data_IF_086310489050
#
_entry.id   IF_086310489050
#
_cell.length_a   1.000
_cell.length_b   1.000
_cell.length_c   1.000
_cell.angle_alpha   90.00
_cell.angle_beta   90.00
_cell.angle_gamma   90.00
#
_symmetry.space_group_name_H-M   'P 1'
#
loop_
_entity.id
_entity.type
_entity.pdbx_description
1 polymer ?
#
# COMPACT_ATOMS: atom_id res chain seq x y z
N UNK A 1 -35.50 -15.85 43.42
CA UNK A 1 -34.55 -15.34 42.64
C UNK A 1 -33.51 -16.27 42.48
N UNK A 2 -32.83 -15.86 41.03
CA UNK A 2 -32.11 -16.44 40.25
C UNK A 2 -31.55 -18.19 39.63
N UNK A 3 -31.17 -17.88 38.70
CA UNK A 3 -30.06 -18.70 37.76
C UNK A 3 -30.82 -20.04 37.55
N UNK A 4 -31.61 -19.82 35.98
CA UNK A 4 -31.12 -20.71 35.00
C UNK A 4 -31.22 -20.11 33.61
N UNK A 5 -31.01 -18.42 33.51
CA UNK A 5 -31.29 -18.13 32.09
C UNK A 5 -29.41 -18.51 31.10
N UNK A 6 -28.66 -18.96 32.02
CA UNK A 6 -27.27 -19.14 31.77
C UNK A 6 -27.05 -20.30 30.63
N UNK A 7 -27.93 -20.68 29.92
CA UNK A 7 -27.75 -21.63 29.21
C UNK A 7 -27.87 -21.26 27.30
N UNK A 8 -28.63 -19.61 27.39
CA UNK A 8 -29.14 -19.44 25.93
C UNK A 8 -27.75 -17.96 25.79
N UNK A 9 -26.44 -18.15 26.75
CA UNK A 9 -25.77 -16.97 26.40
C UNK A 9 -24.32 -17.91 26.39
N UNK A 10 -24.36 -19.16 25.03
CA UNK A 10 -23.18 -19.99 25.23
C UNK A 10 -23.53 -20.28 23.93
N UNK A 11 -24.14 -19.54 22.70
CA UNK A 11 -23.88 -20.08 21.54
C UNK A 11 -23.25 -19.11 20.53
N UNK A 12 -23.08 -17.29 21.16
CA UNK A 12 -22.51 -16.58 20.59
C UNK A 12 -21.31 -16.52 20.64
N UNK A 13 -20.50 -16.90 22.47
CA UNK A 13 -19.43 -16.72 22.22
C UNK A 13 -18.35 -17.28 21.81
N UNK A 14 -18.79 -18.58 20.59
CA UNK A 14 -17.97 -19.76 20.29
C UNK A 14 -18.08 -19.71 18.83
N UNK A 15 -18.29 -18.95 18.12
CA UNK A 15 -18.10 -19.29 16.62
C UNK A 15 -17.33 -17.53 15.99
N UNK A 16 -15.89 -17.20 16.38
CA UNK A 16 -15.82 -16.67 16.36
C UNK A 16 -13.77 -16.68 16.75
N UNK A 17 -13.82 -18.22 16.49
CA UNK A 17 -12.02 -18.22 16.16
C UNK A 17 -11.24 -19.28 15.33
N UNK A 18 -12.24 -19.22 14.39
CA UNK A 18 -12.06 -19.96 13.04
C UNK A 18 -12.10 -18.92 11.46
N UNK A 19 -12.72 -17.40 12.01
CA UNK A 19 -12.98 -16.49 11.10
C UNK A 19 -11.85 -15.46 11.07
N UNK A 20 -11.47 -15.48 12.07
CA UNK A 20 -10.09 -14.28 12.65
C UNK A 20 -8.89 -14.87 12.04
N UNK A 21 -8.12 -15.70 11.61
CA UNK A 21 -7.17 -16.02 11.15
C UNK A 21 -7.34 -16.10 9.45
N UNK A 22 -8.45 -16.20 8.95
CA UNK A 22 -8.67 -15.95 7.42
C UNK A 22 -9.01 -14.63 7.26
N UNK A 23 -9.59 -13.97 8.04
CA UNK A 23 -8.97 -12.33 7.58
C UNK A 23 -8.30 -11.55 7.57
N UNK A 24 -6.98 -12.04 8.54
CA UNK A 24 -5.59 -11.53 8.41
C UNK A 24 -4.88 -11.77 7.46
N UNK A 25 -5.01 -12.61 6.80
CA UNK A 25 -4.67 -13.61 5.91
C UNK A 25 -5.37 -13.00 3.81
N UNK A 26 -6.37 -12.55 4.40
CA UNK A 26 -7.09 -11.80 3.52
C UNK A 26 -6.83 -10.67 3.72
N UNK A 27 -6.80 -9.93 4.65
CA UNK A 27 -6.21 -7.86 4.69
C UNK A 27 -4.83 -8.29 4.03
N UNK A 28 -3.40 -9.00 4.80
CA UNK A 28 -2.79 -8.98 3.68
C UNK A 28 -2.50 -9.16 2.17
N UNK A 29 -3.46 -9.97 1.83
CA UNK A 29 -3.87 -10.46 0.26
C UNK A 29 -4.31 -9.38 -0.34
N UNK A 30 -5.33 -8.22 0.65
CA UNK A 30 -5.70 -7.32 0.07
C UNK A 30 -4.66 -6.39 -0.45
N UNK A 31 -3.58 -5.72 0.99
CA UNK A 31 -2.75 -5.48 1.03
C UNK A 31 -1.99 -5.78 -0.03
N UNK A 32 -1.26 -6.67 -0.59
CA UNK A 32 -0.41 -7.18 -1.82
C UNK A 32 -1.03 -6.91 -3.03
N UNK A 33 -2.67 -7.28 -3.02
CA UNK A 33 -3.20 -6.55 -4.23
C UNK A 33 -3.05 -5.21 -4.84
N UNK A 34 -3.29 -4.39 -3.32
CA UNK A 34 -3.74 -2.97 -3.75
C UNK A 34 -2.63 -1.82 -3.73
N UNK A 35 -1.45 -2.45 -3.87
CA UNK A 35 0.23 -1.86 -4.02
C UNK A 35 0.54 -1.60 -5.50
N UNK A 36 -0.79 -1.03 -6.24
CA UNK A 36 -0.43 -0.25 -7.59
C UNK A 36 0.46 1.21 -7.07
N UNK A 37 1.32 1.57 -7.95
CA UNK A 37 1.63 2.73 -7.61
C UNK A 37 0.70 3.75 -8.25
N UNK A 38 0.41 4.46 -7.61
CA UNK A 38 -0.98 5.64 -8.48
C UNK A 38 -0.17 6.45 -9.11
N UNK A 39 1.06 7.12 -9.15
CA UNK A 39 1.52 8.16 -10.13
C UNK A 39 2.74 7.69 -10.24
N UNK A 40 3.60 8.07 -11.26
CA UNK A 40 5.32 7.57 -11.54
C UNK A 40 6.44 9.45 -12.05
N UNK A 41 5.04 10.31 -11.79
CA UNK A 41 5.55 11.31 -12.74
C UNK A 41 4.96 12.86 -11.58
N UNK A 42 4.64 12.51 -10.54
CA UNK A 42 4.38 13.18 -9.56
C UNK A 42 5.47 14.20 -8.82
N UNK A 43 5.52 15.13 -8.95
CA UNK A 43 7.11 16.15 -7.93
C UNK A 43 6.89 16.32 -7.18
N UNK A 44 5.54 16.18 -6.66
CA UNK A 44 5.53 17.03 -5.24
C UNK A 44 4.12 16.06 -4.32
N UNK A 45 4.23 15.96 -2.96
CA UNK A 45 3.78 15.26 -2.44
C UNK A 45 2.26 15.69 -2.34
N UNK A 46 1.32 14.59 -2.73
CA UNK A 46 -0.17 14.57 -2.83
C UNK A 46 -0.73 14.86 -1.46
N UNK A 47 -1.82 15.30 -1.45
CA UNK A 47 -2.62 15.67 -0.27
C UNK A 47 -2.89 14.58 0.56
N UNK A 48 -3.76 14.99 1.62
CA UNK A 48 -3.59 13.48 2.44
C UNK A 48 -4.22 12.74 2.53
N UNK A 49 -5.52 13.25 1.66
CA UNK A 49 -6.51 12.12 1.39
C UNK A 49 -5.66 10.84 0.57
N UNK A 50 -4.86 11.60 -0.13
CA UNK A 50 -3.89 10.71 -1.15
C UNK A 50 -2.68 9.94 -0.71
N UNK A 51 -2.68 9.97 0.40
CA UNK A 51 -1.37 9.62 1.31
C UNK A 51 -1.04 8.01 0.96
N UNK A 52 -2.55 7.62 1.06
CA UNK A 52 -2.35 6.06 1.52
C UNK A 52 -1.98 5.03 0.34
N UNK A 53 -1.32 5.88 -1.03
CA UNK A 53 -1.01 5.14 -2.23
C UNK A 53 0.62 5.32 -2.41
N UNK A 54 1.30 4.04 -2.95
CA UNK A 54 2.59 4.35 -3.42
C UNK A 54 2.72 5.43 -4.82
N UNK A 55 3.81 6.26 -4.27
CA UNK A 55 4.64 6.86 -5.41
C UNK A 55 5.98 6.79 -6.05
N UNK A 56 6.23 7.07 -7.04
CA UNK A 56 7.50 6.79 -7.56
C UNK A 56 7.40 8.33 -7.69
N UNK A 57 8.60 8.93 -6.87
CA UNK A 57 9.07 10.63 -7.19
C UNK A 57 9.73 10.52 -8.79
N UNK A 58 8.63 11.97 -9.59
CA UNK A 58 9.05 11.59 -11.00
C UNK A 58 10.45 13.46 -10.50
N UNK A 59 10.78 13.66 -11.73
CA UNK A 59 11.71 14.26 -11.84
C UNK A 59 11.30 16.08 -11.42
N UNK A 60 12.57 16.43 -11.05
CA UNK A 60 12.33 17.88 -10.40
C UNK A 60 11.18 17.84 -9.17
N UNK A 61 11.67 17.19 -8.08
CA UNK A 61 10.87 16.27 -6.56
C UNK A 61 10.94 18.12 -6.05
N UNK A 62 10.12 18.60 -5.73
CA UNK A 62 9.60 19.35 -4.58
C UNK A 62 9.53 19.31 -3.02
N UNK A 63 9.05 20.28 -2.33
CA UNK A 63 8.92 20.29 -1.07
C UNK A 63 9.62 18.66 -0.13
N UNK A 64 9.09 18.37 0.25
CA UNK A 64 9.26 16.96 0.99
C UNK A 64 10.42 16.05 0.47
N UNK A 65 9.78 16.04 -0.90
CA UNK A 65 10.27 15.13 -1.88
C UNK A 65 11.74 15.47 -2.39
N UNK A 66 12.00 16.68 -2.46
CA UNK A 66 13.57 17.12 -2.63
C UNK A 66 14.57 16.73 -2.76
N UNK A 67 14.93 15.82 -3.82
CA UNK A 67 16.49 15.38 -3.64
C UNK A 67 16.26 13.48 -3.30
N UNK A 68 14.35 13.02 -3.61
CA UNK A 68 14.42 11.75 -3.59
C UNK A 68 14.09 11.14 -5.05
N UNK A 69 14.30 11.93 -6.52
CA UNK A 69 13.64 11.47 -7.55
C UNK A 69 14.12 10.20 -7.98
N UNK A 70 13.31 9.32 -8.29
CA UNK A 70 13.37 7.89 -8.99
C UNK A 70 12.98 6.83 -7.60
N UNK A 71 13.02 7.42 -6.61
CA UNK A 71 12.72 6.33 -5.46
C UNK A 71 11.03 6.29 -5.46
N UNK A 72 10.82 4.97 -4.57
CA UNK A 72 9.34 4.97 -4.42
C UNK A 72 9.14 5.76 -2.83
N UNK A 73 7.71 6.48 -3.25
CA UNK A 73 7.46 7.36 -2.17
C UNK A 73 6.03 6.93 -0.93
N UNK A 74 6.51 6.61 0.05
CA UNK A 74 4.81 6.61 0.88
C UNK A 74 4.84 7.04 1.80
N UNK A 75 3.80 7.12 2.38
CA UNK A 75 3.79 8.28 3.77
C UNK A 75 2.87 7.19 4.92
N UNK A 76 3.09 7.35 5.98
CA UNK A 76 3.36 6.85 7.41
C UNK A 76 2.45 7.57 8.68
N UNK A 77 4.15 8.48 9.15
CA UNK A 77 4.20 9.34 10.39
C UNK A 77 5.04 10.63 9.31
N UNK A 78 5.23 10.88 7.91
CA UNK A 78 5.81 11.23 7.33
C UNK A 78 6.44 10.67 5.68
N UNK A 79 6.52 11.55 4.68
CA UNK A 79 7.12 10.71 3.31
C UNK A 79 8.27 9.72 4.20
N UNK A 80 8.58 8.39 3.41
CA UNK A 80 9.46 7.54 3.46
C UNK A 80 9.65 7.48 2.14
N UNK A 81 11.00 7.50 1.68
CA UNK A 81 11.58 6.86 0.36
C UNK A 81 12.11 5.50 0.16
N UNK A 82 12.12 4.58 -0.38
CA UNK A 82 12.78 3.29 -1.17
C UNK A 82 13.86 3.47 -2.12
N UNK A 83 14.62 3.30 -2.09
CA UNK A 83 15.68 2.85 -2.94
C UNK A 83 15.17 1.77 -4.10
N UNK A 84 14.54 2.11 -5.04
CA UNK A 84 14.32 0.96 -6.13
C UNK A 84 15.46 -0.35 -6.37
N UNK A 85 15.23 -1.50 -6.33
CA UNK A 85 16.44 -2.46 -6.70
C UNK A 85 15.96 -2.56 -7.99
N UNK A 86 17.36 -3.07 -8.87
CA UNK A 86 17.14 -3.29 -10.16
C UNK A 86 16.34 -4.77 -10.58
N UNK A 87 15.95 -4.79 -11.60
CA UNK A 87 14.69 -5.68 -11.48
C UNK A 87 13.11 -5.37 -10.79
N UNK A 88 12.95 -4.47 -10.01
CA UNK A 88 11.75 -4.16 -9.79
C UNK A 88 11.12 -3.64 -10.70
N UNK A 89 9.32 -4.57 -10.63
CA UNK A 89 8.52 -3.98 -11.33
C UNK A 89 6.99 -3.65 -10.56
N UNK A 90 6.68 -2.47 -11.49
CA UNK A 90 5.08 -2.47 -10.32
C UNK A 90 4.09 -1.70 -11.80
N UNK A 91 2.88 -1.99 -11.01
CA UNK A 91 1.63 -1.41 -12.16
C UNK A 91 1.08 0.16 -11.86
N UNK A 92 1.76 1.59 -12.84
CA UNK A 92 1.15 2.66 -12.51
C UNK A 92 -0.12 2.33 -12.73
N UNK A 93 -1.07 3.09 -11.97
CA UNK A 93 -2.71 3.17 -11.82
C UNK A 93 -2.59 4.36 -12.70
N UNK A 94 -2.46 5.21 -13.44
CA UNK A 94 -2.72 6.44 -13.85
C UNK A 94 -2.23 6.11 -15.59
N UNK A 95 -0.89 5.28 -15.57
CA UNK A 95 -0.65 5.12 -17.02
C UNK A 95 -1.35 3.86 -17.40
N UNK A 96 -2.14 3.07 -16.69
CA UNK A 96 -1.92 1.80 -16.90
C UNK A 96 -1.52 1.05 -17.48
N UNK A 97 -0.37 0.69 -16.91
CA UNK A 97 1.08 0.39 -17.40
C UNK A 97 1.65 -0.33 -16.92
N UNK A 98 2.67 -1.09 -16.98
CA UNK A 98 3.76 -1.86 -15.79
C UNK A 98 4.84 -0.92 -16.06
N UNK A 99 5.71 -0.77 -15.11
CA UNK A 99 6.83 -0.24 -15.23
C UNK A 99 7.88 -0.72 -14.20
N UNK A 100 9.13 -1.00 -15.39
CA UNK A 100 9.81 -1.61 -14.35
C UNK A 100 11.54 -1.13 -14.49
N UNK A 101 12.43 -1.01 -13.08
CA UNK A 101 13.63 -0.64 -12.68
C UNK A 101 14.71 -1.13 -13.66
N UNK A 102 15.30 -0.40 -14.04
CA UNK A 102 16.40 -1.23 -14.86
C UNK A 102 17.84 -0.87 -14.05
N UNK A 103 17.75 -0.47 -12.73
CA UNK A 103 18.80 0.12 -11.68
C UNK A 103 19.48 1.28 -11.86
N UNK A 104 18.62 2.35 -13.13
CA UNK A 104 19.13 3.31 -13.15
C UNK A 104 17.47 4.23 -13.33
N UNK A 105 16.73 3.75 -13.91
CA UNK A 105 15.50 4.54 -14.55
C UNK A 105 14.96 3.59 -14.21
N UNK A 106 12.93 3.81 -14.42
CA UNK A 106 11.74 3.44 -14.47
C UNK A 106 11.67 3.53 -16.25
N UNK A 107 10.94 2.36 -16.80
CA UNK A 107 10.86 2.05 -17.84
C UNK A 107 9.56 1.69 -18.21
N UNK A 108 8.45 2.12 -19.17
CA UNK A 108 7.33 1.77 -19.32
C UNK A 108 7.99 -0.16 -20.39
N UNK A 109 7.08 -1.25 -19.84
CA UNK A 109 7.52 -2.57 -19.91
C UNK A 109 6.07 -2.46 -21.44
N UNK A 110 6.31 -2.96 -22.23
CA UNK A 110 5.76 -2.87 -23.30
C UNK A 110 5.84 -4.32 -23.85
#
# INVERSE_FOLDING_TARGET
MDNKSSTFLKLSQNQSQKEIVINENFVLLDKLFNKYIKSIKLSSPPLEEAQHYLYIVGQNAKDEWSGQENKIAYYRDGWQFIEPGAGAFFFVYEEKAFYGFNGNNWEKLT
#
